data_IF_029126321126
#
_entry.id   IF_029126321126
#
_cell.length_a   1.000
_cell.length_b   1.000
_cell.length_c   1.000
_cell.angle_alpha   90.00
_cell.angle_beta   90.00
_cell.angle_gamma   90.00
#
_symmetry.space_group_name_H-M   'P 1'
#
loop_
_entity.id
_entity.type
_entity.pdbx_description
1 polymer ?
#
# COMPACT_ATOMS: atom_id res chain seq x y z
N UNK A 1 3.10 4.59 -12.02
CA UNK A 1 2.72 3.06 -12.45
C UNK A 1 4.04 2.58 -11.54
N UNK A 2 3.76 1.15 -11.23
CA UNK A 2 4.57 0.62 -10.70
C UNK A 2 4.51 -0.84 -11.07
N UNK A 3 5.56 -1.87 -11.71
CA UNK A 3 5.50 -3.30 -12.08
C UNK A 3 6.51 -3.90 -11.17
N UNK A 4 5.60 -5.01 -11.24
CA UNK A 4 6.24 -6.03 -10.31
C UNK A 4 5.93 -7.45 -10.70
N UNK A 5 6.86 -8.47 -10.74
CA UNK A 5 6.54 -10.03 -10.75
C UNK A 5 5.48 -11.02 -9.45
N UNK A 6 4.97 -11.88 -10.78
CA UNK A 6 3.97 -12.31 -9.45
C UNK A 6 3.91 -13.84 -10.83
N UNK A 7 4.85 -15.17 -10.63
CA UNK A 7 4.32 -16.17 -11.24
C UNK A 7 4.80 -16.15 -12.04
N UNK A 8 5.94 -15.05 -12.70
CA UNK A 8 6.51 -15.28 -13.44
C UNK A 8 6.63 -14.05 -14.89
N UNK A 9 5.55 -13.30 -14.51
CA UNK A 9 3.94 -12.71 -15.25
C UNK A 9 4.64 -11.08 -14.54
N UNK A 10 4.70 -9.91 -15.20
CA UNK A 10 4.84 -8.70 -15.25
C UNK A 10 3.56 -8.25 -14.87
N UNK A 11 3.12 -7.36 -13.97
CA UNK A 11 2.07 -7.12 -13.53
C UNK A 11 2.28 -5.35 -13.01
N UNK A 12 1.20 -4.76 -13.34
CA UNK A 12 1.16 -2.88 -13.42
C UNK A 12 0.14 -2.89 -11.91
N UNK A 13 0.86 -1.79 -11.23
CA UNK A 13 -0.19 -1.00 -10.18
C UNK A 13 -0.23 0.31 -10.64
N UNK A 14 -1.22 0.59 -10.61
CA UNK A 14 -1.53 1.96 -10.64
C UNK A 14 -2.23 2.65 -8.94
N UNK A 15 -1.62 3.70 -8.65
CA UNK A 15 -1.86 3.86 -7.18
C UNK A 15 -3.65 4.95 -7.66
N UNK A 16 -4.21 4.84 -6.66
CA UNK A 16 -5.28 5.47 -6.33
C UNK A 16 -4.93 6.79 -6.29
N UNK A 17 -4.19 7.78 -5.35
CA UNK A 17 -4.09 8.45 -5.00
C UNK A 17 -2.57 8.73 -5.14
N UNK A 18 -1.84 9.80 -5.61
CA UNK A 18 -0.52 10.41 -5.12
C UNK A 18 -0.83 11.79 -4.60
N UNK A 19 -0.14 12.20 -3.29
CA UNK A 19 0.28 13.17 -2.89
C UNK A 19 1.47 13.89 -2.58
N UNK A 20 1.57 15.27 -3.10
CA UNK A 20 2.89 15.70 -2.48
C UNK A 20 2.88 16.55 -1.38
N UNK A 21 3.61 16.54 -0.04
CA UNK A 21 3.88 17.13 0.91
C UNK A 21 4.60 18.69 0.96
N UNK A 22 4.44 19.38 1.75
CA UNK A 22 5.68 21.09 1.75
C UNK A 22 6.47 20.81 1.53
N UNK A 23 7.59 19.29 2.04
CA UNK A 23 8.95 18.76 2.23
C UNK A 23 9.29 18.60 0.78
N UNK A 24 8.30 18.35 -0.16
CA UNK A 24 8.56 17.86 -1.59
C UNK A 24 8.62 16.36 -1.50
N UNK A 25 8.29 15.48 -0.04
CA UNK A 25 7.76 13.91 -0.10
C UNK A 25 6.61 13.48 -0.88
N UNK A 26 6.63 12.18 -1.67
CA UNK A 26 5.28 12.12 -2.68
C UNK A 26 5.13 10.71 -1.10
N UNK A 27 3.68 10.57 -1.58
CA UNK A 27 2.97 10.09 -0.35
C UNK A 27 2.39 9.45 -1.32
N UNK A 28 2.10 8.08 -1.49
CA UNK A 28 1.50 6.86 -2.90
C UNK A 28 0.22 5.58 -2.08
N UNK A 29 -0.83 6.11 -2.39
CA UNK A 29 -1.78 5.08 -1.80
C UNK A 29 -2.40 4.00 -2.36
N UNK A 30 -2.55 3.19 -2.06
CA UNK A 30 -3.29 1.77 -2.67
C UNK A 30 -4.07 1.42 -2.39
N UNK A 31 -5.87 1.37 -2.32
CA UNK A 31 -6.60 1.36 -1.51
C UNK A 31 -7.12 -0.23 -1.91
N UNK A 32 -6.70 -0.99 -1.08
CA UNK A 32 -7.24 -2.20 -0.90
C UNK A 32 -8.39 -2.55 -0.33
N UNK A 33 -9.78 -3.52 -0.58
CA UNK A 33 -10.91 -3.17 0.42
C UNK A 33 -11.14 -4.70 0.31
N UNK A 34 -11.01 -5.12 1.20
CA UNK A 34 -11.29 -7.13 1.34
C UNK A 34 -12.73 -6.92 2.07
N UNK A 35 -13.42 -7.88 0.50
CA UNK A 35 -15.00 -7.63 0.90
C UNK A 35 -15.21 -9.22 0.59
N UNK A 36 -15.08 -9.62 1.98
CA UNK A 36 -15.50 -11.40 1.95
C UNK A 36 -16.52 -11.69 1.85
N UNK A 37 -17.44 -11.05 1.04
CA UNK A 37 -18.55 -11.79 0.94
C UNK A 37 -19.00 -11.74 -0.65
N UNK A 38 -17.69 -10.98 -1.16
CA UNK A 38 -17.89 -11.17 -2.80
C UNK A 38 -16.41 -12.06 -2.84
N UNK A 39 -15.70 -12.20 -2.08
CA UNK A 39 -14.75 -12.87 -2.62
C UNK A 39 -14.42 -13.82 -2.14
N UNK A 40 -15.00 -14.89 -1.77
CA UNK A 40 -15.52 -15.79 -1.84
C UNK A 40 -14.26 -16.61 -2.09
N UNK A 41 -13.48 -17.02 -1.06
CA UNK A 41 -12.46 -18.51 -1.65
C UNK A 41 -11.63 -18.42 -2.58
N UNK A 42 -11.97 -18.49 -4.12
CA UNK A 42 -11.49 -19.13 -4.57
C UNK A 42 -10.06 -18.13 -4.64
N UNK A 43 -10.37 -16.91 -4.74
CA UNK A 43 -9.01 -16.08 -5.00
C UNK A 43 -8.23 -15.34 -3.79
N UNK A 44 -8.70 -16.03 -2.23
CA UNK A 44 -7.88 -15.43 -1.61
C UNK A 44 -6.43 -15.66 -1.35
N UNK A 45 -6.33 -17.15 -1.88
CA UNK A 45 -4.46 -16.55 -2.36
C UNK A 45 -4.04 -16.30 -2.99
N UNK A 46 -4.71 -16.21 -4.33
CA UNK A 46 -4.15 -15.02 -5.46
C UNK A 46 -3.92 -13.61 -4.61
N UNK A 47 -5.32 -13.22 -4.06
CA UNK A 47 -4.77 -12.22 -3.52
C UNK A 47 -3.95 -11.59 -2.77
N UNK A 48 -3.88 -12.62 -1.99
CA UNK A 48 -2.36 -12.69 -0.44
C UNK A 48 -1.46 -12.48 -1.38
N UNK A 49 -0.99 -13.66 -2.25
CA UNK A 49 0.14 -13.57 -3.26
C UNK A 49 0.21 -12.12 -3.56
N UNK A 50 -0.71 -11.65 -4.62
CA UNK A 50 -0.43 -10.11 -5.16
C UNK A 50 -0.59 -9.07 -3.99
N UNK A 51 -0.89 -9.39 -2.93
CA UNK A 51 -0.91 -7.67 -1.90
C UNK A 51 0.99 -7.89 -1.10
N UNK A 52 1.21 -9.39 -1.60
CA UNK A 52 2.89 -9.12 -0.95
C UNK A 52 3.70 -8.80 -1.92
N UNK A 53 3.10 -9.54 -3.39
CA UNK A 53 4.33 -9.25 -4.09
C UNK A 53 3.67 -7.48 -4.61
N UNK A 54 3.21 -6.99 -4.08
CA UNK A 54 3.15 -5.08 -4.20
C UNK A 54 3.90 -4.90 -3.54
N UNK A 55 3.49 -5.28 -1.86
CA UNK A 55 3.90 -4.50 -0.94
C UNK A 55 5.89 -4.93 -0.69
N UNK A 56 5.98 -5.81 -1.38
CA UNK A 56 8.10 -6.04 -1.50
C UNK A 56 7.90 -5.03 -2.92
N UNK A 57 7.37 -4.90 -3.72
CA UNK A 57 7.35 -3.55 -4.98
C UNK A 57 7.77 -2.16 -4.14
N UNK A 58 6.86 -2.18 -3.61
CA UNK A 58 6.48 -0.72 -2.82
C UNK A 58 7.89 -0.26 -1.74
N UNK A 59 8.19 -1.46 -1.29
CA UNK A 59 9.11 -1.75 -0.46
C UNK A 59 10.87 -1.16 -0.76
N UNK A 60 10.82 -1.85 -1.93
CA UNK A 60 12.38 -1.73 -2.90
C UNK A 60 12.36 -0.58 -3.28
N UNK A 61 11.09 0.37 -3.79
CA UNK A 61 10.59 1.79 -4.82
C UNK A 61 11.27 2.87 -3.48
N UNK A 62 10.87 2.50 -1.94
CA UNK A 62 10.75 3.45 -1.08
C UNK A 62 11.97 3.30 -0.76
N UNK A 63 13.00 2.29 -0.53
CA UNK A 63 14.44 2.05 -0.31
C UNK A 63 15.36 3.39 -1.37
N UNK A 64 14.80 3.46 -2.21
CA UNK A 64 15.49 4.14 -3.00
C UNK A 64 14.92 5.43 -3.70
N UNK A 65 13.94 5.93 -2.79
CA UNK A 65 13.13 7.05 -3.54
C UNK A 65 12.95 7.35 -2.09
N UNK A 66 12.50 8.79 -2.19
CA UNK A 66 11.84 9.67 -0.87
C UNK A 66 10.37 9.35 -1.40
N UNK A 67 9.66 8.40 -1.60
CA UNK A 67 8.51 8.19 -1.42
C UNK A 67 7.79 7.03 -0.04
N UNK A 68 6.57 7.60 -0.11
CA UNK A 68 6.06 6.98 1.57
C UNK A 68 4.93 6.48 0.75
N UNK A 69 4.63 4.91 0.65
CA UNK A 69 3.65 4.05 0.17
C UNK A 69 2.92 4.04 1.48
N UNK A 70 1.82 4.20 0.79
CA UNK A 70 0.16 3.56 1.90
C UNK A 70 -0.55 2.49 1.37
N UNK A 71 -0.46 1.37 2.03
CA UNK A 71 -1.69 0.53 1.34
C UNK A 71 -2.86 -0.01 2.64
N UNK A 72 -3.95 1.03 2.70
CA UNK A 72 -5.02 0.89 3.70
C UNK A 72 -5.68 -0.43 3.33
N UNK A 73 -6.04 -1.31 3.78
CA UNK A 73 -6.98 -2.13 3.81
C UNK A 73 -7.96 -2.43 4.71
N UNK A 74 -9.79 -2.03 4.30
CA UNK A 74 -10.65 -2.42 5.12
C UNK A 74 -10.66 -3.58 5.87
N UNK A 75 -10.67 -4.22 6.69
CA UNK A 75 -11.28 -5.04 7.17
C UNK A 75 -11.83 -5.10 8.84
N UNK A 76 -13.17 -5.47 8.96
CA UNK A 76 -14.43 -5.81 9.60
C UNK A 76 -14.19 -4.31 9.84
N UNK A 77 -14.52 -3.17 8.89
CA UNK A 77 -15.22 -1.57 9.49
C UNK A 77 -13.99 -1.12 10.13
N UNK A 78 -12.63 -1.70 9.97
CA UNK A 78 -11.63 -1.05 10.36
C UNK A 78 -10.78 -0.72 9.74
N UNK A 79 -9.49 0.02 9.93
CA UNK A 79 -8.88 0.47 8.59
C UNK A 79 -6.99 0.09 9.47
N UNK A 80 -6.43 -0.77 8.70
CA UNK A 80 -4.94 -1.30 8.58
C UNK A 80 -4.07 -0.88 7.66
N UNK A 81 -3.50 0.71 8.10
CA UNK A 81 -2.70 0.77 7.00
C UNK A 81 -1.30 0.37 7.25
N UNK A 82 -0.61 -0.58 6.06
CA UNK A 82 0.42 -1.09 5.89
C UNK A 82 1.30 0.46 5.25
N UNK A 83 2.33 0.61 5.70
CA UNK A 83 3.01 1.98 5.29
C UNK A 83 4.66 1.26 5.54
N UNK A 84 5.09 2.05 3.46
CA UNK A 84 6.66 1.22 3.32
C UNK A 84 7.57 2.62 3.10
N UNK A 85 8.54 2.74 4.46
CA UNK A 85 9.03 4.26 4.33
C UNK A 85 10.57 4.11 4.42
N UNK A 86 11.37 4.07 3.71
CA UNK A 86 13.01 4.27 3.78
C UNK A 86 12.99 2.18 3.81
N UNK A 87 12.47 1.98 2.63
CA UNK A 87 12.65 0.52 2.83
C UNK A 87 12.50 -0.17 4.44
N UNK A 88 11.46 0.74 4.77
CA UNK A 88 11.05 -0.45 5.87
C UNK A 88 9.34 -0.08 6.09
N UNK A 89 9.21 -1.68 6.54
CA UNK A 89 7.35 -1.63 7.33
C UNK A 89 7.00 -1.40 8.00
N UNK A 90 5.54 -0.51 8.39
CA UNK A 90 5.03 -0.78 9.43
C UNK A 90 3.60 -0.68 9.57
N UNK A 91 2.89 -0.70 10.34
CA UNK A 91 1.32 -0.73 10.58
C UNK A 91 0.79 0.41 11.17
N UNK A 92 -0.14 1.29 10.82
CA UNK A 92 -0.75 2.01 11.94
C UNK A 92 -2.03 1.80 11.49
N UNK A 93 -3.19 2.76 12.06
CA UNK A 93 -4.70 2.58 12.50
C UNK A 93 -4.60 4.38 11.72
N UNK A 94 -5.83 4.47 11.13
CA UNK A 94 -6.85 5.23 10.88
C UNK A 94 -6.16 7.11 11.73
N UNK A 95 -6.48 7.04 12.60
CA UNK A 95 -5.53 7.92 13.49
C UNK A 95 -4.11 8.70 13.52
N UNK A 96 -3.72 7.34 13.06
CA UNK A 96 -2.59 7.61 13.29
C UNK A 96 -1.86 8.37 11.85
N UNK A 97 -2.84 7.58 10.68
CA UNK A 97 -2.71 7.77 9.38
C UNK A 97 -2.89 9.22 9.00
N UNK A 98 -4.33 10.06 9.95
CA UNK A 98 -4.96 11.20 9.88
C UNK A 98 -3.82 12.32 10.86
N UNK A 99 -3.27 11.91 11.53
CA UNK A 99 -2.07 12.86 12.42
C UNK A 99 -1.26 13.03 11.47
N UNK A 100 -0.21 11.43 10.90
CA UNK A 100 0.82 11.58 10.45
C UNK A 100 0.61 12.67 8.91
N UNK A 101 -0.77 12.72 8.09
CA UNK A 101 -1.00 13.47 7.27
C UNK A 101 -0.95 15.12 7.19
N UNK A 102 -1.56 15.31 8.72
CA UNK A 102 -1.97 16.45 8.76
C UNK A 102 -0.57 17.12 8.98
N UNK A 103 0.41 16.66 9.95
CA UNK A 103 1.41 16.77 10.59
C UNK A 103 2.33 16.90 10.07
N UNK A 104 1.83 16.31 8.46
CA UNK A 104 3.55 16.33 7.54
C UNK A 104 4.68 15.80 8.25
N UNK A 105 3.95 14.52 8.19
CA UNK A 105 5.22 12.87 8.09
C UNK A 105 6.17 13.24 7.97
#
# INVERSE_FOLDING_TARGET
>A
KFEYYLDGNIHSSYPDFVMKDKKGRIHIFEVKSVNKSAQLNIDEAEYVKKVNALISCYLECSRKTNHIFYLPVLDKSQWQITVLKNGEKSTIGEEQLKRALTEGL
#
